data_IF_973490018760
#
_entry.id   IF_973490018760
#
_cell.length_a   1.000
_cell.length_b   1.000
_cell.length_c   1.000
_cell.angle_alpha   90.00
_cell.angle_beta   90.00
_cell.angle_gamma   90.00
#
_symmetry.space_group_name_H-M   'P 1'
#
loop_
_entity.id
_entity.type
_entity.pdbx_description
1 polymer ?
#
# COMPACT_ATOMS: atom_id res chain seq x y z
N UNK A 1 -27.97 -45.22 14.65
CA UNK A 1 -26.50 -44.68 15.34
C UNK A 1 -25.48 -44.39 14.39
N UNK A 2 -24.95 -45.04 13.44
CA UNK A 2 -24.38 -45.19 12.26
C UNK A 2 -24.46 -43.91 11.11
N UNK A 3 -25.91 -44.19 11.17
CA UNK A 3 -26.85 -42.82 9.97
C UNK A 3 -26.98 -41.50 10.06
N UNK A 4 -27.00 -41.77 11.74
CA UNK A 4 -26.67 -40.42 12.03
C UNK A 4 -24.99 -40.05 12.52
N UNK A 5 -24.45 -40.17 13.09
CA UNK A 5 -22.85 -40.23 12.76
C UNK A 5 -22.36 -39.93 11.59
N UNK A 6 -22.96 -40.67 10.44
CA UNK A 6 -22.21 -40.32 9.29
C UNK A 6 -22.92 -38.90 8.45
N UNK A 7 -24.25 -38.49 8.84
CA UNK A 7 -24.34 -37.04 8.74
C UNK A 7 -23.99 -36.41 9.36
N UNK A 8 -23.58 -36.19 10.42
CA UNK A 8 -22.80 -35.23 10.95
C UNK A 8 -21.47 -35.32 10.90
N UNK A 9 -20.57 -36.24 10.50
CA UNK A 9 -19.58 -36.26 9.48
C UNK A 9 -19.19 -35.29 8.15
N UNK A 10 -20.87 -35.70 7.62
CA UNK A 10 -20.60 -34.99 6.22
C UNK A 10 -21.32 -32.97 6.29
N UNK A 11 -21.43 -32.65 7.57
CA UNK A 11 -21.94 -31.16 7.65
C UNK A 11 -20.92 -30.70 8.16
N UNK A 12 -19.88 -31.59 8.60
CA UNK A 12 -18.15 -30.99 9.09
C UNK A 12 -17.35 -30.75 7.81
N UNK A 13 -17.30 -31.78 7.13
CA UNK A 13 -16.61 -31.54 5.79
C UNK A 13 -16.67 -30.47 5.00
N UNK A 14 -17.67 -29.76 4.99
CA UNK A 14 -18.30 -28.58 3.74
C UNK A 14 -17.21 -27.61 4.24
N UNK A 15 -16.78 -27.49 5.50
CA UNK A 15 -15.77 -26.08 5.70
C UNK A 15 -14.77 -26.43 5.16
N UNK A 16 -14.52 -25.76 3.81
CA UNK A 16 -13.45 -25.59 3.19
C UNK A 16 -12.78 -23.89 3.72
N UNK A 17 -11.19 -24.40 3.92
CA UNK A 17 -10.78 -22.81 3.80
C UNK A 17 -10.86 -22.52 2.39
N UNK A 18 -11.14 -20.94 2.64
CA UNK A 18 -11.38 -20.19 1.58
C UNK A 18 -10.41 -19.20 1.47
N UNK A 19 -9.77 -18.91 0.55
CA UNK A 19 -8.54 -17.82 0.42
C UNK A 19 -8.73 -16.49 -0.37
N UNK A 20 -8.92 -15.64 0.74
CA UNK A 20 -9.14 -14.28 0.27
C UNK A 20 -8.09 -13.39 0.13
N UNK A 21 -7.78 -12.84 -1.54
CA UNK A 21 -6.64 -11.93 -1.55
C UNK A 21 -6.94 -10.36 -1.36
N UNK A 22 -6.49 -9.36 -0.51
CA UNK A 22 -6.51 -7.81 -0.85
C UNK A 22 -5.20 -7.78 -1.53
N UNK A 23 -5.30 -6.83 -2.62
CA UNK A 23 -4.40 -6.25 -3.77
C UNK A 23 -3.90 -4.94 -3.31
N UNK A 24 -2.98 -4.11 -3.22
CA UNK A 24 -3.20 -2.87 -3.44
C UNK A 24 -3.82 -1.77 -2.24
N UNK A 25 -3.78 -2.20 -1.27
CA UNK A 25 -5.04 -1.45 -0.02
C UNK A 25 -4.11 -0.32 0.62
N UNK A 26 -4.55 0.37 0.59
CA UNK A 26 -4.35 1.77 0.85
C UNK A 26 -4.51 2.50 1.91
N UNK A 27 -3.32 2.47 2.92
CA UNK A 27 -3.98 3.39 3.98
C UNK A 27 -2.93 4.98 4.49
N UNK A 28 -3.31 6.03 5.41
CA UNK A 28 -2.20 6.36 6.04
C UNK A 28 -1.71 6.19 7.87
N UNK A 29 -0.58 5.96 7.65
CA UNK A 29 -0.23 5.42 9.09
C UNK A 29 0.84 6.69 9.68
N UNK A 30 0.56 7.05 10.73
CA UNK A 30 1.50 8.02 11.82
C UNK A 30 2.92 7.73 11.67
N UNK A 31 4.03 8.35 11.23
CA UNK A 31 5.18 7.88 11.31
C UNK A 31 5.38 9.27 12.58
N UNK A 32 6.29 7.80 13.53
CA UNK A 32 6.75 8.83 14.78
C UNK A 32 8.23 9.12 14.24
N UNK A 33 8.95 9.29 13.29
CA UNK A 33 9.73 9.95 12.60
C UNK A 33 8.97 10.90 11.91
N UNK A 34 8.96 12.30 12.47
CA UNK A 34 8.74 13.79 11.38
C UNK A 34 6.92 13.79 11.53
N UNK A 35 6.63 12.68 13.03
CA UNK A 35 5.30 13.47 13.37
C UNK A 35 4.25 13.80 12.21
N UNK A 36 3.94 12.67 11.34
CA UNK A 36 3.74 13.11 10.51
C UNK A 36 2.82 12.08 9.72
N UNK A 37 1.56 12.08 8.94
CA UNK A 37 0.88 10.61 8.44
C UNK A 37 1.20 11.15 7.31
N UNK A 38 1.87 9.22 6.87
CA UNK A 38 2.49 8.53 5.62
C UNK A 38 1.50 7.67 4.93
N UNK A 39 1.28 7.80 3.98
CA UNK A 39 0.45 6.79 2.93
C UNK A 39 1.19 5.88 2.52
N UNK A 40 0.86 4.46 2.95
CA UNK A 40 0.64 3.16 2.65
C UNK A 40 0.36 2.52 2.06
N UNK A 41 0.83 1.20 1.24
CA UNK A 41 0.17 0.24 0.38
C UNK A 41 0.38 -1.03 1.30
N UNK A 42 -0.60 -2.01 0.90
CA UNK A 42 -0.31 -3.36 1.21
C UNK A 42 -0.71 -4.45 0.44
N UNK A 43 -0.34 -5.31 0.34
CA UNK A 43 -1.07 -6.45 0.00
C UNK A 43 -1.16 -7.50 1.38
N UNK A 44 -2.29 -8.72 0.81
CA UNK A 44 -2.95 -9.38 1.97
C UNK A 44 -3.26 -10.23 1.59
N UNK A 45 -2.98 -11.60 2.02
CA UNK A 45 -4.11 -13.28 1.66
C UNK A 45 -4.47 -13.50 3.08
N UNK A 46 -5.45 -13.47 3.21
CA UNK A 46 -6.48 -14.29 3.99
C UNK A 46 -6.83 -15.44 4.04
N UNK A 47 -6.57 -16.70 4.59
CA UNK A 47 -7.13 -17.57 4.66
C UNK A 47 -7.98 -18.05 5.96
N UNK A 48 -9.32 -18.62 5.71
CA UNK A 48 -10.13 -18.87 6.60
C UNK A 48 -11.72 -19.71 5.89
N UNK A 49 -12.86 -19.47 6.49
CA UNK A 49 -14.05 -19.78 6.10
C UNK A 49 -14.65 -18.80 5.71
N UNK A 50 -15.73 -18.86 5.07
CA UNK A 50 -16.60 -17.95 4.17
C UNK A 50 -16.38 -16.22 4.47
N UNK A 51 -14.71 -16.10 3.89
CA UNK A 51 -14.43 -14.96 3.36
C UNK A 51 -14.86 -13.70 2.33
N UNK A 52 -14.88 -14.53 1.60
CA UNK A 52 -15.60 -13.72 0.30
C UNK A 52 -16.98 -13.21 0.82
N UNK A 53 -17.94 -14.04 1.01
CA UNK A 53 -18.62 -13.15 1.73
C UNK A 53 -18.93 -12.13 2.74
N UNK A 54 -17.99 -12.10 3.34
CA UNK A 54 -17.58 -11.13 4.62
C UNK A 54 -16.51 -10.29 4.24
N UNK A 55 -15.89 -9.92 2.81
CA UNK A 55 -14.66 -8.83 2.54
C UNK A 55 -14.84 -7.97 3.00
N UNK A 56 -15.79 -7.28 3.12
CA UNK A 56 -16.17 -6.30 3.76
C UNK A 56 -15.62 -6.06 5.29
N UNK A 57 -15.98 -7.17 5.87
CA UNK A 57 -15.48 -7.15 7.57
C UNK A 57 -14.04 -7.04 7.54
N UNK A 58 -13.14 -7.68 6.77
CA UNK A 58 -11.69 -8.35 6.51
C UNK A 58 -11.74 -6.36 6.18
N UNK A 59 -12.02 -5.43 5.23
CA UNK A 59 -11.59 -4.50 4.61
C UNK A 59 -11.65 -3.19 5.70
N UNK A 60 -12.87 -3.40 6.65
CA UNK A 60 -13.43 -2.41 7.88
C UNK A 60 -11.81 -2.98 9.03
N UNK A 61 -11.58 -4.41 9.37
CA UNK A 61 -10.81 -4.73 10.26
C UNK A 61 -9.36 -3.69 9.99
N UNK A 62 -9.25 -4.44 8.48
CA UNK A 62 -7.68 -4.37 8.05
C UNK A 62 -7.46 -2.29 8.11
N UNK A 63 -8.57 -1.60 7.90
CA UNK A 63 -8.59 -0.36 8.05
C UNK A 63 -8.21 0.51 9.76
N UNK A 64 -8.98 -0.19 10.37
CA UNK A 64 -9.00 0.36 11.92
C UNK A 64 -7.51 -0.33 12.25
N UNK A 65 -7.34 -1.72 12.32
CA UNK A 65 -6.16 -2.38 12.74
C UNK A 65 -4.68 -1.24 12.26
N UNK A 66 -4.73 -1.53 11.12
CA UNK A 66 -3.45 -0.36 10.33
C UNK A 66 -3.23 0.24 11.25
N UNK A 67 -3.88 1.36 11.11
CA UNK A 67 -4.08 2.74 11.67
C UNK A 67 -4.05 2.71 13.05
N UNK A 68 -3.74 1.53 14.15
CA UNK A 68 -3.48 1.29 14.94
C UNK A 68 -1.98 1.43 15.09
N UNK A 69 -1.18 1.08 14.28
CA UNK A 69 -0.11 0.78 14.22
C UNK A 69 0.76 2.14 14.16
N UNK A 70 2.24 2.31 14.30
CA UNK A 70 3.32 3.25 13.25
C UNK A 70 4.15 2.63 12.69
N UNK A 71 4.34 3.66 11.84
CA UNK A 71 4.94 3.35 10.24
C UNK A 71 6.22 2.37 10.74
N UNK A 72 7.04 2.49 11.80
CA UNK A 72 7.98 2.00 12.21
C UNK A 72 8.04 0.86 12.36
N UNK A 73 6.71 0.59 13.15
CA UNK A 73 6.96 -0.87 13.63
C UNK A 73 6.40 -2.03 12.92
N UNK A 74 5.65 -1.31 11.72
CA UNK A 74 5.33 -2.33 10.72
C UNK A 74 6.63 -2.83 9.35
N UNK A 75 7.60 -1.92 9.98
CA UNK A 75 9.10 -2.53 8.89
C UNK A 75 9.68 -3.96 9.81
N UNK A 76 9.27 -3.89 10.75
CA UNK A 76 9.81 -4.77 11.56
C UNK A 76 8.95 -6.63 11.52
N UNK A 77 9.80 -7.65 11.66
CA UNK A 77 9.24 -8.84 12.06
C UNK A 77 8.46 -8.63 13.25
N UNK A 78 8.50 -8.74 14.12
CA UNK A 78 7.89 -8.23 15.48
C UNK A 78 6.72 -7.22 15.31
N UNK A 79 6.37 -6.28 14.41
CA UNK A 79 5.61 -5.16 14.66
C UNK A 79 4.61 -5.94 13.31
N UNK A 80 5.06 -6.88 12.69
CA UNK A 80 4.47 -7.66 11.89
C UNK A 80 3.59 -8.30 12.22
N UNK A 81 4.34 -9.39 12.57
CA UNK A 81 3.29 -10.40 13.71
C UNK A 81 2.56 -10.00 14.81
N UNK A 82 3.16 -8.80 15.46
CA UNK A 82 1.92 -8.03 16.22
C UNK A 82 0.34 -7.67 15.27
N UNK A 83 1.15 -7.37 14.33
CA UNK A 83 0.06 -6.58 13.27
C UNK A 83 -0.82 -7.61 12.90
N UNK A 84 -0.60 -8.86 12.14
CA UNK A 84 -1.17 -10.07 12.13
C UNK A 84 -2.17 -10.63 13.29
N UNK A 85 -1.79 -10.54 14.55
CA UNK A 85 -2.18 -11.10 15.54
C UNK A 85 -3.37 -10.54 15.89
N UNK A 86 -3.04 -8.90 15.94
CA UNK A 86 -4.04 -7.79 16.55
C UNK A 86 -5.48 -8.28 15.43
N UNK A 87 -4.77 -8.25 13.71
CA UNK A 87 -6.09 -7.70 13.06
C UNK A 87 -6.92 -9.22 13.12
N UNK A 88 -6.57 -10.66 13.48
CA UNK A 88 -7.06 -11.79 13.89
C UNK A 88 -8.06 -12.11 15.07
N UNK A 89 -7.73 -11.17 16.24
CA UNK A 89 -8.48 -10.98 17.32
C UNK A 89 -9.34 -10.20 16.62
N UNK A 90 -9.00 -9.01 15.91
CA UNK A 90 -10.72 -8.30 16.09
C UNK A 90 -11.18 -8.60 15.49
N UNK A 91 -10.92 -9.67 14.31
CA UNK A 91 -11.97 -10.42 13.45
C UNK A 91 -12.97 -10.96 14.05
N UNK A 92 -11.97 -12.02 15.46
CA UNK A 92 -12.64 -12.70 16.01
C UNK A 92 -13.68 -12.04 16.82
N UNK A 93 -13.28 -11.05 17.20
CA UNK A 93 -13.96 -10.57 18.41
C UNK A 93 -15.15 -9.90 18.00
N UNK A 94 -15.06 -8.88 17.29
CA UNK A 94 -15.71 -7.93 16.81
C UNK A 94 -16.92 -8.67 15.26
N UNK A 95 -16.56 -9.47 14.88
CA UNK A 95 -17.38 -10.30 13.58
C UNK A 95 -17.58 -11.16 13.68
N UNK A 96 -16.91 -12.26 14.79
CA UNK A 96 -16.83 -13.95 14.78
C UNK A 96 -16.67 -14.26 13.62
N UNK A 97 -15.76 -13.95 12.62
CA UNK A 97 -14.61 -14.18 11.60
C UNK A 97 -12.95 -14.87 12.50
N UNK A 98 -13.42 -16.16 12.32
CA UNK A 98 -12.35 -17.02 12.54
C UNK A 98 -11.02 -17.05 11.84
N UNK A 99 -10.27 -16.27 11.32
CA UNK A 99 -8.96 -16.72 10.52
C UNK A 99 -8.07 -17.79 10.79
N UNK A 100 -7.72 -18.53 9.73
CA UNK A 100 -6.34 -19.43 10.30
C UNK A 100 -5.56 -18.84 9.85
N UNK A 101 -5.01 -18.04 8.63
CA UNK A 101 -3.90 -16.93 8.59
C UNK A 101 -3.68 -15.77 7.71
N UNK A 102 -2.99 -15.49 7.99
CA UNK A 102 -2.82 -13.96 7.36
C UNK A 102 -0.98 -13.81 6.92
N UNK A 103 -1.37 -13.62 5.46
CA UNK A 103 0.23 -13.56 4.69
C UNK A 103 0.02 -12.04 4.04
N UNK A 104 0.89 -11.55 4.98
CA UNK A 104 1.88 -10.23 4.36
C UNK A 104 2.92 -10.34 2.95
N UNK A 105 2.06 -10.15 1.56
CA UNK A 105 2.78 -9.92 0.22
C UNK A 105 3.61 -8.89 0.71
N UNK A 106 2.97 -7.18 0.72
CA UNK A 106 3.56 -6.31 0.30
C UNK A 106 3.43 -5.20 1.36
N UNK A 107 4.21 -4.68 1.75
CA UNK A 107 3.98 -3.57 2.68
C UNK A 107 5.05 -2.56 2.57
N UNK A 108 4.63 -0.99 1.78
CA UNK A 108 5.28 -0.08 1.02
C UNK A 108 5.25 0.99 1.62
N UNK A 109 5.90 2.24 1.91
CA UNK A 109 5.42 3.45 1.52
C UNK A 109 5.29 4.12 0.25
N UNK A 110 4.01 4.24 0.03
CA UNK A 110 3.51 5.27 -1.37
C UNK A 110 4.29 6.91 -0.93
N UNK A 111 4.97 7.28 -1.99
CA UNK A 111 5.30 8.67 -2.32
C UNK A 111 4.53 9.50 -2.17
N UNK A 112 4.49 10.48 -1.16
CA UNK A 112 3.63 11.43 -1.41
C UNK A 112 3.93 12.47 -2.56
N UNK A 113 3.31 12.74 -3.63
CA UNK A 113 3.53 13.60 -4.57
C UNK A 113 3.08 15.02 -4.08
N UNK A 114 4.59 15.78 -3.82
CA UNK A 114 5.00 16.84 -3.56
C UNK A 114 4.18 18.12 -4.59
N UNK A 115 3.27 18.29 -4.66
CA UNK A 115 2.48 19.48 -5.76
C UNK A 115 3.80 20.72 -5.89
N UNK A 116 4.29 21.38 -4.64
CA UNK A 116 5.02 22.38 -4.91
C UNK A 116 6.40 22.51 -5.70
N UNK A 117 6.71 20.84 -5.37
CA UNK A 117 7.81 20.39 -5.34
C UNK A 117 7.58 20.29 -6.92
N UNK A 118 6.69 19.80 -7.94
CA UNK A 118 6.51 19.39 -9.17
C UNK A 118 6.06 20.67 -10.16
N UNK A 119 5.62 22.30 -8.99
CA UNK A 119 5.21 23.47 -9.76
C UNK A 119 6.99 23.92 -9.71
N UNK A 120 7.45 23.88 -8.88
CA UNK A 120 9.09 24.16 -9.01
C UNK A 120 9.48 23.85 -10.37
N UNK A 121 9.80 22.35 -10.28
CA UNK A 121 10.15 21.59 -11.36
C UNK A 121 9.54 22.45 -12.83
N UNK A 122 8.14 22.16 -12.94
CA UNK A 122 7.72 22.65 -14.13
C UNK A 122 7.94 24.25 -14.42
N UNK A 123 8.04 25.45 -13.67
CA UNK A 123 9.05 26.29 -13.81
C UNK A 123 9.83 26.32 -14.28
N UNK A 124 11.00 25.50 -13.78
CA UNK A 124 12.53 25.60 -13.77
C UNK A 124 12.44 25.00 -15.27
N UNK A 125 11.82 24.13 -15.75
CA UNK A 125 11.82 23.62 -16.86
C UNK A 125 11.17 24.43 -18.04
N UNK A 126 10.14 25.32 -18.28
CA UNK A 126 9.60 26.10 -18.62
C UNK A 126 10.86 27.68 -18.91
N UNK A 127 11.45 28.12 -18.24
CA UNK A 127 12.72 28.86 -17.67
C UNK A 127 13.89 28.61 -18.87
N UNK A 128 13.91 27.07 -18.93
CA UNK A 128 15.08 26.36 -19.46
C UNK A 128 14.67 26.30 -20.76
N UNK A 129 13.14 26.59 -21.41
CA UNK A 129 12.75 26.27 -22.78
C UNK A 129 13.22 28.16 -23.15
N UNK A 130 12.52 28.62 -22.17
CA UNK A 130 12.64 29.79 -23.03
C UNK A 130 14.06 30.79 -22.78
N UNK A 131 15.22 30.53 -22.60
CA UNK A 131 16.45 31.02 -22.90
C UNK A 131 17.04 30.98 -24.49
N UNK A 132 16.81 31.95 -25.36
CA UNK A 132 17.50 31.91 -26.64
C UNK A 132 18.34 31.49 -26.51
N UNK A 133 18.80 30.35 -27.82
CA UNK A 133 19.98 30.10 -27.70
C UNK A 133 21.25 31.40 -27.94
N UNK A 134 21.79 31.10 -27.20
CA UNK A 134 22.89 31.96 -26.80
C UNK A 134 23.87 31.97 -28.67
N UNK A 135 23.52 32.69 -29.46
CA UNK A 135 24.37 32.28 -30.39
C UNK A 135 26.01 33.00 -30.07
N UNK A 136 26.77 31.96 -29.52
CA UNK A 136 28.35 32.00 -29.81
C UNK A 136 28.76 30.83 -30.54
N UNK A 137 28.75 31.30 -31.66
CA UNK A 137 30.12 31.22 -32.36
C UNK A 137 29.69 32.08 -33.76
N UNK A 138 31.29 31.79 -34.83
CA UNK A 138 32.75 33.29 -33.97
C UNK A 138 32.83 34.28 -34.91
N UNK A 139 33.42 35.08 -34.27
CA UNK A 139 33.54 36.69 -35.09
C UNK A 139 34.31 36.42 -37.08
N UNK A 140 33.90 35.07 -37.56
CA UNK A 140 34.87 35.05 -38.39
C UNK A 140 34.05 36.20 -39.70
N UNK A 141 33.16 36.53 -39.61
CA UNK A 141 32.48 36.89 -40.93
C UNK A 141 32.11 38.38 -40.73
N UNK A 142 32.72 39.06 -39.89
CA UNK A 142 33.12 40.43 -40.32
C UNK A 142 34.90 41.21 -40.61
N UNK A 143 35.30 39.85 -41.14
CA UNK A 143 36.54 39.91 -42.17
C UNK A 143 36.43 40.21 -43.82
N UNK A 144 35.35 39.69 -43.99
CA UNK A 144 34.59 39.16 -45.40
C UNK A 144 34.23 40.65 -46.38
N UNK A 145 33.63 41.58 -45.45
CA UNK A 145 33.05 42.94 -45.91
C UNK A 145 34.60 44.07 -46.17
N UNK A 146 35.54 43.92 -45.69
CA UNK A 146 36.68 45.11 -45.61
C UNK A 146 37.18 44.61 -47.08
N UNK A 147 37.06 44.04 -47.62
CA UNK A 147 37.36 43.42 -49.01
C UNK A 147 36.70 43.21 -50.35
N UNK A 148 35.73 44.08 -50.31
CA UNK A 148 34.75 44.58 -51.58
C UNK A 148 34.84 45.91 -51.95
#
# INVERSE_FOLDING_TARGET
MRKVLLSLFFLISLSQAEIYKVDHFESDIFSKKGNALKKVELSLIFEGENLSRNDYKLLDALNIIISSFYLEDLFTSKGKERFKKLLKQFLLKKYMLDIDAIYLLKFDIKPALNCDKLETLLQKIQSMQSEPAQNNAPEEKKAFEMLE
#
